data_IF_508433535155
#
_entry.id   IF_508433535155
#
_cell.length_a   1.000
_cell.length_b   1.000
_cell.length_c   1.000
_cell.angle_alpha   90.00
_cell.angle_beta   90.00
_cell.angle_gamma   90.00
#
_symmetry.space_group_name_H-M   'P 1'
#
loop_
_entity.id
_entity.type
_entity.pdbx_description
1 polymer ?
#
# COMPACT_ATOMS: atom_id res chain seq x y z
N UNK A 1 25.90 -15.39 4.62
CA UNK A 1 24.68 -15.83 3.66
C UNK A 1 24.15 -14.76 3.07
N UNK A 2 23.79 -15.22 1.72
CA UNK A 2 23.55 -14.26 0.26
C UNK A 2 22.33 -13.95 0.69
N UNK A 3 21.46 -12.60 0.41
CA UNK A 3 20.59 -12.44 0.30
C UNK A 3 20.25 -11.88 -0.97
N UNK A 4 18.86 -12.16 -1.82
CA UNK A 4 18.08 -10.81 -3.19
C UNK A 4 18.18 -9.42 -2.66
N UNK A 5 18.31 -8.53 -3.11
CA UNK A 5 18.17 -7.40 -2.50
C UNK A 5 17.30 -6.85 -3.99
N UNK A 6 15.58 -6.20 -4.11
CA UNK A 6 15.61 -5.45 -5.01
C UNK A 6 15.42 -4.17 -5.29
N UNK A 7 16.37 -3.09 -6.13
CA UNK A 7 16.37 -2.19 -5.61
C UNK A 7 14.84 -1.43 -7.26
N UNK A 8 14.64 0.01 -6.81
CA UNK A 8 13.80 0.64 -7.31
C UNK A 8 13.85 0.86 -8.69
N UNK A 9 14.52 0.42 -9.42
CA UNK A 9 14.91 0.96 -10.63
C UNK A 9 14.90 0.31 -11.47
N UNK A 10 14.75 0.67 -12.97
CA UNK A 10 14.73 -0.09 -14.28
C UNK A 10 15.73 -1.35 -14.11
N UNK A 11 15.12 -2.74 -13.44
CA UNK A 11 15.77 -3.92 -13.96
C UNK A 11 14.67 -5.09 -13.29
N UNK A 12 15.64 -6.22 -14.07
CA UNK A 12 13.88 -7.03 -13.77
C UNK A 12 14.59 -8.24 -13.20
N UNK A 13 15.37 -8.29 -12.44
CA UNK A 13 15.66 -9.19 -11.19
C UNK A 13 16.37 -8.64 -10.53
N UNK A 14 16.30 -8.79 -8.68
CA UNK A 14 17.27 -8.60 -7.57
C UNK A 14 17.84 -9.10 -7.92
N UNK A 15 19.18 -8.29 -7.09
CA UNK A 15 20.99 -8.25 -6.86
C UNK A 15 21.21 -9.17 -5.76
N UNK A 16 22.06 -10.02 -6.10
CA UNK A 16 22.74 -10.61 -4.51
C UNK A 16 23.68 -9.52 -3.85
N UNK A 17 23.47 -9.83 -3.03
CA UNK A 17 24.41 -9.35 -1.34
C UNK A 17 24.79 -10.21 0.16
N UNK A 18 25.59 -9.92 0.66
CA UNK A 18 26.12 -10.90 1.60
C UNK A 18 25.45 -10.06 2.72
N UNK A 19 24.89 -11.25 3.36
CA UNK A 19 24.14 -10.93 4.93
C UNK A 19 25.17 -11.82 5.71
N UNK A 20 25.37 -10.69 7.04
CA UNK A 20 25.43 -11.19 8.39
C UNK A 20 24.85 -11.13 8.96
N UNK A 21 23.74 -10.77 8.91
CA UNK A 21 22.24 -10.85 9.86
C UNK A 21 21.55 -12.10 9.33
N UNK A 22 21.48 -12.83 10.36
CA UNK A 22 20.47 -14.20 9.76
C UNK A 22 19.39 -14.25 9.65
N UNK A 23 18.16 -12.74 10.00
CA UNK A 23 16.78 -12.73 10.49
C UNK A 23 16.35 -11.90 9.39
N UNK A 24 16.96 -11.78 7.66
CA UNK A 24 16.36 -10.79 7.47
C UNK A 24 15.18 -11.68 6.12
N UNK A 25 13.85 -11.49 6.14
CA UNK A 25 12.94 -11.68 5.43
C UNK A 25 12.69 -11.22 4.35
N UNK A 26 11.70 -11.76 2.94
CA UNK A 26 11.10 -10.99 2.28
C UNK A 26 10.42 -10.02 2.33
N UNK A 27 10.36 -8.74 1.81
CA UNK A 27 9.89 -7.78 2.58
C UNK A 27 10.47 -6.64 3.20
N UNK A 28 11.72 -6.98 3.79
CA UNK A 28 12.52 -6.66 4.77
C UNK A 28 13.40 -5.34 3.94
N UNK A 29 13.12 -3.92 4.67
CA UNK A 29 13.89 -2.77 4.11
C UNK A 29 15.50 -3.15 4.76
N UNK A 30 16.38 -2.85 3.56
CA UNK A 30 17.51 -2.82 4.46
C UNK A 30 18.45 -1.65 3.32
N UNK A 31 19.76 -1.12 3.78
CA UNK A 31 20.91 -0.10 3.25
C UNK A 31 21.75 -0.62 2.81
N UNK A 32 21.86 -0.65 1.36
CA UNK A 32 22.93 -1.15 0.59
C UNK A 32 23.88 -0.47 -0.25
N UNK A 33 24.68 -0.79 -0.75
CA UNK A 33 26.06 0.24 -1.08
C UNK A 33 25.69 -0.34 -3.01
N UNK A 34 25.08 0.68 -4.00
CA UNK A 34 25.13 0.47 -5.33
C UNK A 34 26.32 1.42 -5.95
N UNK A 35 26.79 0.79 -6.66
CA UNK A 35 27.30 1.76 -7.01
C UNK A 35 28.44 2.51 -6.23
N UNK A 36 28.29 4.11 -5.99
CA UNK A 36 29.05 4.96 -5.14
C UNK A 36 27.94 5.54 -4.08
N UNK A 37 26.79 5.26 -4.18
CA UNK A 37 25.54 5.91 -3.06
C UNK A 37 25.04 4.58 -2.18
N UNK A 38 24.67 4.85 -0.53
CA UNK A 38 24.07 4.26 -0.65
C UNK A 38 22.77 4.53 -0.70
N UNK A 39 21.82 3.50 -0.45
CA UNK A 39 20.51 3.50 -1.06
C UNK A 39 19.76 2.73 0.19
N UNK A 40 18.48 2.56 0.18
CA UNK A 40 17.68 1.66 0.70
C UNK A 40 16.73 0.98 -0.45
N UNK A 41 16.41 -0.43 -0.20
CA UNK A 41 16.15 -1.04 -0.96
C UNK A 41 15.03 -2.38 -0.07
N UNK A 42 14.91 -3.46 -1.11
CA UNK A 42 13.79 -4.11 -0.22
C UNK A 42 14.50 -5.52 -0.39
N UNK A 43 14.55 -6.64 0.68
CA UNK A 43 14.76 -8.05 0.92
C UNK A 43 13.20 -8.58 -0.32
N UNK A 44 13.41 -8.99 -1.55
CA UNK A 44 12.88 -9.89 -2.42
C UNK A 44 13.15 -10.78 -2.33
N UNK A 45 12.11 -12.29 -3.29
CA UNK A 45 12.33 -12.96 -2.77
C UNK A 45 13.22 -13.45 -4.25
N UNK A 46 13.77 -14.79 -4.35
CA UNK A 46 14.41 -15.24 -5.20
C UNK A 46 15.81 -16.12 -5.56
N UNK A 47 16.30 -16.71 -6.64
CA UNK A 47 17.00 -17.82 -6.38
C UNK A 47 18.39 -17.12 -6.31
N UNK A 48 19.86 -17.32 -5.55
CA UNK A 48 20.54 -16.93 -5.45
C UNK A 48 21.71 -17.67 -6.62
N UNK A 49 21.80 -16.57 -7.31
CA UNK A 49 22.91 -17.24 -8.85
C UNK A 49 24.34 -17.38 -8.24
N UNK A 50 25.24 -18.42 -8.34
CA UNK A 50 26.28 -18.57 -8.26
C UNK A 50 27.27 -17.34 -9.37
N UNK A 51 27.15 -16.48 -8.34
CA UNK A 51 28.21 -15.71 -9.19
C UNK A 51 29.58 -15.81 -8.95
N UNK A 52 30.26 -16.37 -9.82
CA UNK A 52 31.66 -16.92 -9.81
C UNK A 52 32.18 -15.45 -10.37
N UNK A 53 33.06 -14.99 -9.66
CA UNK A 53 34.39 -13.91 -10.13
C UNK A 53 33.99 -12.42 -9.83
N UNK A 54 32.69 -12.74 -9.09
CA UNK A 54 32.23 -11.19 -8.97
C UNK A 54 32.12 -10.76 -7.14
N UNK A 55 33.26 -9.61 -6.95
CA UNK A 55 33.04 -9.42 -5.34
C UNK A 55 32.17 -8.86 -5.21
N UNK A 56 30.80 -9.22 -4.22
CA UNK A 56 29.78 -9.01 -3.93
C UNK A 56 29.89 -8.48 -2.71
N UNK A 57 28.93 -7.11 -2.28
CA UNK A 57 28.80 -6.34 -1.51
C UNK A 57 27.74 -6.81 -0.41
N UNK A 58 28.21 -5.84 0.35
CA UNK A 58 27.21 -6.18 2.14
C UNK A 58 26.09 -5.33 1.81
N UNK A 59 25.35 -6.16 2.86
CA UNK A 59 24.27 -5.29 3.80
C UNK A 59 24.61 -4.66 4.32
N UNK A 60 24.69 -3.23 4.72
CA UNK A 60 24.93 -2.52 5.99
C UNK A 60 24.43 -2.50 7.33
N UNK A 61 22.93 -2.71 6.89
CA UNK A 61 22.06 -2.43 8.17
C UNK A 61 20.44 -3.02 7.57
N UNK A 62 19.48 -3.40 8.39
CA UNK A 62 18.60 -3.68 8.52
C UNK A 62 17.38 -2.15 8.63
N UNK A 63 16.13 -1.93 8.02
CA UNK A 63 15.90 -0.37 8.64
C UNK A 63 14.46 -1.47 9.52
N UNK A 64 14.32 -1.70 10.90
CA UNK A 64 13.92 -2.24 11.38
C UNK A 64 12.05 -2.00 11.60
N UNK A 65 11.76 -0.93 11.16
CA UNK A 65 10.23 -0.27 11.29
C UNK A 65 9.53 -0.43 10.63
N UNK A 66 9.93 -1.35 9.07
CA UNK A 66 9.43 -1.07 7.70
C UNK A 66 9.36 -2.99 7.43
N UNK A 67 8.61 -3.19 6.77
CA UNK A 67 8.28 -4.59 6.12
C UNK A 67 7.28 -4.72 4.70
N UNK A 68 7.62 -5.00 3.64
CA UNK A 68 6.22 -4.66 2.77
C UNK A 68 5.73 -6.67 3.17
N UNK A 69 4.33 -7.01 2.56
CA UNK A 69 3.57 -7.74 3.42
C UNK A 69 3.79 -8.81 2.18
N UNK A 70 3.49 -10.29 2.21
CA UNK A 70 3.71 -11.45 0.80
C UNK A 70 3.05 -11.17 0.32
N UNK A 71 1.84 -10.89 0.47
CA UNK A 71 0.27 -10.48 -0.46
C UNK A 71 0.96 -9.64 -1.25
N UNK A 72 1.72 -7.90 -1.25
CA UNK A 72 1.49 -6.82 -1.76
C UNK A 72 3.13 -7.72 -3.08
N UNK A 73 3.90 -8.00 -2.39
CA UNK A 73 5.35 -8.41 -2.69
C UNK A 73 4.70 -9.32 -4.03
N UNK A 74 4.07 -10.97 -3.73
CA UNK A 74 2.87 -11.31 -4.77
C UNK A 74 1.83 -10.52 -5.87
N UNK A 75 1.49 -9.87 -5.42
CA UNK A 75 1.26 -9.06 -6.06
C UNK A 75 1.74 -7.84 -7.00
N UNK A 76 3.12 -7.18 -7.05
CA UNK A 76 3.81 -6.60 -7.73
C UNK A 76 4.45 -6.90 -8.73
N UNK A 77 4.76 -8.89 -8.24
CA UNK A 77 5.23 -9.86 -9.28
C UNK A 77 4.74 -10.38 -10.41
N UNK A 78 3.17 -10.36 -10.01
CA UNK A 78 2.26 -10.40 -10.41
C UNK A 78 1.81 -9.54 -11.61
N UNK A 79 1.78 -8.15 -11.27
CA UNK A 79 1.66 -7.21 -11.95
C UNK A 79 2.92 -6.46 -12.89
N UNK A 80 3.70 -7.13 -12.42
CA UNK A 80 5.43 -6.74 -13.59
C UNK A 80 5.16 -7.88 -14.53
N UNK A 81 4.98 -8.98 -14.51
CA UNK A 81 4.59 -10.12 -15.74
C UNK A 81 3.39 -9.79 -16.65
N UNK A 82 2.40 -9.19 -15.73
CA UNK A 82 1.05 -9.15 -16.23
C UNK A 82 1.42 -8.15 -17.68
N UNK A 83 2.12 -7.03 -16.91
CA UNK A 83 2.19 -5.96 -17.95
C UNK A 83 3.17 -5.47 -18.44
N UNK A 84 4.15 -6.56 -18.63
CA UNK A 84 5.73 -6.76 -19.05
C UNK A 84 6.96 -5.68 -18.53
N UNK A 85 6.33 -5.39 -17.67
CA UNK A 85 7.23 -4.23 -16.99
C UNK A 85 8.66 -5.05 -15.90
N UNK A 86 9.91 -4.27 -15.94
CA UNK A 86 10.90 -4.50 -14.71
C UNK A 86 10.23 -4.56 -13.24
N UNK A 87 10.47 -5.63 -13.13
CA UNK A 87 9.93 -5.71 -11.00
C UNK A 87 10.52 -4.42 -10.35
N UNK A 88 11.71 -3.81 -10.39
CA UNK A 88 12.13 -2.84 -9.99
C UNK A 88 11.26 -1.63 -9.89
N UNK A 89 10.90 -1.44 -11.52
CA UNK A 89 10.10 -0.20 -12.07
C UNK A 89 8.76 -0.10 -11.12
N UNK A 90 7.94 -1.55 -10.88
CA UNK A 90 6.63 -1.94 -9.78
C UNK A 90 7.28 -1.26 -8.69
N UNK A 91 8.70 -1.31 -8.09
CA UNK A 91 8.43 -1.59 -6.67
C UNK A 91 8.61 0.27 -7.03
N UNK A 92 9.56 0.73 -7.69
CA UNK A 92 9.90 2.10 -7.65
C UNK A 92 7.97 2.52 -7.57
N UNK A 93 7.40 2.02 -8.07
CA UNK A 93 6.28 3.04 -8.40
C UNK A 93 5.42 2.78 -7.04
N UNK A 94 5.39 1.78 -6.14
CA UNK A 94 4.69 1.85 -4.61
C UNK A 94 5.70 2.47 -4.39
N UNK A 95 6.60 2.80 -3.66
CA UNK A 95 7.54 3.49 -2.99
C UNK A 95 7.79 4.73 -3.25
N UNK A 96 7.91 5.33 -4.93
CA UNK A 96 8.07 6.47 -5.29
C UNK A 96 9.67 6.45 -5.18
N UNK A 97 9.84 8.03 -5.51
CA UNK A 97 11.49 8.38 -5.29
C UNK A 97 12.05 8.67 -3.69
N UNK A 98 11.71 7.68 -2.90
CA UNK A 98 11.39 8.44 -1.82
C UNK A 98 11.90 7.23 -0.93
N UNK A 99 13.19 6.81 -1.51
CA UNK A 99 13.59 5.84 0.22
C UNK A 99 14.63 6.68 1.00
N UNK A 100 14.41 7.74 0.49
CA UNK A 100 15.27 8.75 2.00
C UNK A 100 13.72 8.98 3.06
N UNK A 101 12.95 8.21 2.46
CA UNK A 101 12.19 8.64 3.42
C UNK A 101 11.57 7.67 4.84
N UNK A 102 12.49 7.07 4.67
CA UNK A 102 12.45 6.24 6.20
C UNK A 102 13.49 6.86 7.03
N UNK A 103 14.27 7.90 6.25
CA UNK A 103 15.22 8.31 7.33
C UNK A 103 15.33 9.55 8.21
N UNK A 104 14.06 10.21 7.45
CA UNK A 104 13.40 11.91 8.02
C UNK A 104 12.27 11.43 9.60
N UNK A 105 12.78 11.49 10.31
CA UNK A 105 10.99 11.90 11.38
C UNK A 105 10.62 12.56 10.88
N UNK A 106 9.73 12.49 9.69
CA UNK A 106 8.68 12.88 9.05
C UNK A 106 6.87 13.28 10.23
N UNK A 107 6.31 13.98 10.34
CA UNK A 107 5.22 13.74 11.12
C UNK A 107 4.19 12.39 10.31
N UNK A 108 3.39 12.19 11.75
CA UNK A 108 2.73 11.40 11.49
C UNK A 108 1.42 11.52 10.56
N UNK A 109 0.92 10.79 9.81
CA UNK A 109 -0.71 11.01 9.69
C UNK A 109 -1.48 11.45 10.42
N UNK A 110 -1.74 12.59 10.91
CA UNK A 110 -2.89 12.89 11.79
C UNK A 110 -4.56 12.63 11.57
N UNK A 111 -5.33 12.02 12.32
CA UNK A 111 -6.85 12.08 12.02
C UNK A 111 -7.52 13.27 12.76
N UNK A 112 -7.73 14.51 11.58
CA UNK A 112 -8.95 15.70 12.26
C UNK A 112 -9.97 14.85 12.87
N UNK A 113 -10.43 14.58 13.75
CA UNK A 113 -11.74 13.63 14.32
C UNK A 113 -12.90 14.78 13.88
N UNK A 114 -13.96 14.61 13.64
CA UNK A 114 -15.33 15.26 13.57
C UNK A 114 -16.60 14.66 13.87
N UNK A 115 -17.27 15.24 14.38
CA UNK A 115 -18.82 14.58 14.97
C UNK A 115 -19.18 13.94 13.70
N UNK A 116 -19.62 12.32 13.76
CA UNK A 116 -20.18 11.36 13.43
C UNK A 116 -21.36 11.09 12.56
N UNK A 117 -22.17 11.81 11.47
CA UNK A 117 -23.92 11.71 11.50
C UNK A 117 -24.65 10.26 11.57
N UNK A 118 -25.41 10.21 12.02
CA UNK A 118 -26.03 8.73 12.16
C UNK A 118 -26.41 8.67 10.37
N UNK A 119 -26.50 7.35 9.97
CA UNK A 119 -26.96 7.09 8.65
C UNK A 119 -27.84 6.00 8.68
N UNK A 120 -29.13 5.88 8.01
CA UNK A 120 -30.17 4.55 8.65
C UNK A 120 -29.98 3.92 6.98
N UNK A 121 -29.68 2.85 6.92
CA UNK A 121 -29.68 2.09 5.97
C UNK A 121 -31.64 1.36 5.54
N UNK A 122 -31.94 1.52 4.67
CA UNK A 122 -33.44 1.32 4.23
C UNK A 122 -33.54 -0.49 3.82
N UNK A 123 -34.47 -1.44 3.89
CA UNK A 123 -34.36 -2.43 4.32
C UNK A 123 -33.20 -3.19 2.70
N UNK A 124 -33.35 -2.82 1.62
CA UNK A 124 -32.81 -2.91 0.43
C UNK A 124 -31.24 -3.15 0.52
N UNK A 125 -30.79 -1.57 1.40
CA UNK A 125 -29.39 -1.63 1.17
C UNK A 125 -28.67 -2.52 2.96
N UNK A 126 -29.38 -2.96 3.59
CA UNK A 126 -29.54 -3.50 4.84
C UNK A 126 -29.50 -5.10 4.31
N UNK A 127 -30.47 -5.64 3.19
CA UNK A 127 -29.76 -6.88 2.48
C UNK A 127 -28.87 -7.04 1.47
N UNK A 128 -28.59 -6.05 0.61
CA UNK A 128 -27.04 -6.07 0.16
C UNK A 128 -26.10 -6.10 1.03
N UNK A 129 -26.23 -5.07 2.49
CA UNK A 129 -25.06 -5.16 3.59
C UNK A 129 -24.67 -6.69 3.68
N UNK A 130 -25.48 -6.93 3.92
CA UNK A 130 -26.01 -8.50 4.97
C UNK A 130 -25.29 -9.79 3.74
N UNK A 131 -25.45 -9.45 2.51
CA UNK A 131 -24.66 -10.16 1.08
C UNK A 131 -23.43 -9.89 1.53
N UNK A 132 -22.69 -8.42 1.34
CA UNK A 132 -21.84 -8.20 1.19
C UNK A 132 -20.26 -8.65 2.53
N UNK A 133 -21.58 -9.01 3.52
CA UNK A 133 -20.87 -9.47 4.82
C UNK A 133 -20.73 -11.26 5.16
N UNK A 134 -21.34 -11.66 4.08
CA UNK A 134 -21.78 -13.37 4.55
C UNK A 134 -20.07 -14.19 3.85
N UNK A 135 -19.12 -13.58 3.73
CA UNK A 135 -18.28 -14.02 2.91
C UNK A 135 -16.88 -13.87 4.17
N UNK A 136 -16.52 -14.72 4.04
CA UNK A 136 -15.05 -14.78 5.28
C UNK A 136 -13.79 -14.42 4.63
N UNK A 137 -13.06 -14.35 5.21
CA UNK A 137 -10.78 -14.16 4.93
C UNK A 137 -10.68 -15.04 3.69
N UNK A 138 -11.52 -15.47 2.97
CA UNK A 138 -11.07 -15.82 1.48
C UNK A 138 -11.11 -14.10 0.35
N UNK A 139 -10.34 -14.25 -0.28
CA UNK A 139 -10.72 -13.49 -1.46
C UNK A 139 -11.78 -13.72 -2.34
N UNK A 140 -12.55 -12.54 -2.65
CA UNK A 140 -14.16 -12.70 -3.40
C UNK A 140 -13.67 -11.41 -3.74
N UNK A 141 -14.94 -11.61 -5.23
CA UNK A 141 -15.61 -10.16 -5.86
C UNK A 141 -17.01 -10.17 -5.79
N UNK A 142 -17.57 -8.89 -5.35
CA UNK A 142 -18.99 -8.64 -5.23
C UNK A 142 -19.21 -7.84 -5.96
N UNK A 143 -20.07 -7.97 -6.67
CA UNK A 143 -20.96 -6.42 -7.79
C UNK A 143 -22.32 -5.66 -6.66
N UNK A 144 -22.12 -4.06 -6.62
CA UNK A 144 -22.79 -4.29 -5.65
C UNK A 144 -24.09 -3.14 -7.12
N UNK A 145 -25.10 -3.17 -8.01
CA UNK A 145 -25.49 -2.92 -8.58
C UNK A 145 -26.72 -1.90 -7.74
N UNK A 146 -27.22 -1.03 -8.87
CA UNK A 146 -27.93 0.11 -8.44
C UNK A 146 -28.10 1.21 -9.00
N UNK A 147 -29.44 2.18 -9.51
CA UNK A 147 -29.29 3.29 -10.38
C UNK A 147 -28.58 4.53 -9.30
N UNK A 148 -28.39 5.59 -10.31
CA UNK A 148 -27.69 6.47 -9.87
C UNK A 148 -28.76 7.02 -8.10
N UNK A 149 -28.16 7.47 -7.44
CA UNK A 149 -28.74 7.61 -6.00
C UNK A 149 -29.29 7.09 -5.40
N UNK A 150 -29.38 5.49 -5.63
CA UNK A 150 -30.25 4.39 -4.21
C UNK A 150 -28.94 4.51 -3.33
N UNK A 151 -28.42 5.04 -3.19
CA UNK A 151 -27.42 5.00 -1.64
C UNK A 151 -26.21 3.89 -1.57
N UNK A 152 -25.86 3.31 -2.95
CA UNK A 152 -24.88 2.25 -2.97
C UNK A 152 -23.73 2.90 -1.99
N UNK A 153 -23.27 3.93 -2.35
CA UNK A 153 -22.03 4.56 -1.55
C UNK A 153 -21.98 4.65 0.34
N UNK A 154 -23.67 4.51 1.11
CA UNK A 154 -23.52 4.23 2.19
C UNK A 154 -23.66 2.67 2.78
N UNK A 155 -23.93 1.71 1.75
CA UNK A 155 -23.89 0.41 1.81
C UNK A 155 -22.35 -0.24 1.49
N UNK A 156 -21.44 0.44 0.66
CA UNK A 156 -20.32 0.19 0.96
C UNK A 156 -19.09 0.79 2.15
N UNK A 157 -19.75 2.32 2.84
CA UNK A 157 -19.23 2.50 3.99
C UNK A 157 -19.59 2.17 4.66
N UNK A 158 -20.55 1.14 5.25
CA UNK A 158 -20.97 0.16 6.16
C UNK A 158 -19.86 -0.67 5.54
N UNK A 159 -19.78 -1.37 5.24
CA UNK A 159 -18.72 -2.69 4.91
C UNK A 159 -17.08 -1.93 4.91
N UNK A 160 -16.63 -1.08 4.85
CA UNK A 160 -15.32 -0.27 5.31
C UNK A 160 -15.32 -0.24 6.74
N UNK A 161 -16.28 0.45 7.35
CA UNK A 161 -16.39 0.41 8.64
C UNK A 161 -15.86 -0.94 9.42
N UNK A 162 -16.64 -1.52 9.15
CA UNK A 162 -16.80 -3.38 9.80
C UNK A 162 -15.52 -3.78 9.39
N UNK A 163 -15.06 -3.37 7.88
CA UNK A 163 -13.29 -4.03 8.12
C UNK A 163 -12.25 -3.27 9.05
N UNK A 164 -12.70 -1.67 9.03
CA UNK A 164 -11.33 -1.05 9.76
C UNK A 164 -11.48 -1.32 10.94
N UNK A 165 -13.20 -1.90 11.73
CA UNK A 165 -13.03 -1.85 13.17
C UNK A 165 -12.23 -3.52 13.33
N UNK A 166 -12.10 -4.25 12.68
CA UNK A 166 -11.50 -5.70 12.69
C UNK A 166 -10.07 -5.22 12.17
N UNK A 167 -9.22 -4.17 12.43
CA UNK A 167 -7.82 -3.44 12.57
C UNK A 167 -7.44 -3.91 10.86
N UNK A 168 -8.08 -4.11 9.78
CA UNK A 168 -7.68 -4.46 8.72
C UNK A 168 -7.76 -3.05 7.77
N UNK A 169 -7.02 -2.95 6.97
CA UNK A 169 -6.97 -1.75 5.77
C UNK A 169 -8.32 -2.20 4.93
N UNK A 170 -8.52 -0.69 4.16
CA UNK A 170 -9.06 -0.88 3.19
C UNK A 170 -8.52 0.48 2.10
N UNK A 171 -8.96 0.08 0.70
CA UNK A 171 -8.88 1.00 -0.76
C UNK A 171 -10.10 1.20 -0.94
N UNK A 172 -10.16 2.43 -1.62
CA UNK A 172 -11.36 2.94 -2.09
C UNK A 172 -10.42 3.64 -3.60
N UNK A 173 -10.99 2.62 -4.36
CA UNK A 173 -10.61 2.98 -6.12
C UNK A 173 -11.64 3.76 -6.47
N UNK A 174 -11.07 5.32 -6.84
CA UNK A 174 -12.07 6.06 -7.86
C UNK A 174 -11.44 6.92 -8.92
N UNK A 175 -12.23 6.52 -9.85
CA UNK A 175 -11.64 7.51 -10.63
C UNK A 175 -11.51 9.49 -10.38
N UNK A 176 -10.14 10.28 -10.61
CA UNK A 176 -9.95 10.92 -9.94
C UNK A 176 -11.18 12.57 -9.95
N UNK A 177 -11.89 12.46 -11.29
CA UNK A 177 -13.08 13.38 -11.16
C UNK A 177 -13.86 12.94 -9.56
N UNK A 178 -14.29 12.28 -9.16
CA UNK A 178 -14.87 11.72 -7.94
C UNK A 178 -14.27 12.15 -6.80
N UNK A 179 -12.95 12.73 -6.81
CA UNK A 179 -12.54 13.13 -5.32
C UNK A 179 -12.55 14.40 -5.54
N UNK A 180 -13.81 14.54 -5.38
CA UNK A 180 -14.62 15.74 -5.43
C UNK A 180 -14.79 16.44 -3.65
N UNK A 181 -14.99 17.60 -3.32
CA UNK A 181 -14.96 18.20 -2.21
C UNK A 181 -16.63 17.77 -1.47
N UNK A 182 -17.54 16.95 -2.18
CA UNK A 182 -18.40 16.50 -1.70
C UNK A 182 -18.31 15.39 -1.33
N UNK A 183 -17.47 14.52 -2.04
CA UNK A 183 -17.04 13.04 -1.58
C UNK A 183 -16.20 13.04 -0.33
N UNK A 184 -15.60 14.14 -0.41
CA UNK A 184 -14.93 14.13 0.65
C UNK A 184 -15.35 14.74 2.28
N UNK A 185 -16.62 15.29 1.86
CA UNK A 185 -17.66 15.93 3.06
C UNK A 185 -18.36 14.58 3.19
N UNK A 186 -19.14 14.02 2.70
CA UNK A 186 -19.97 12.41 2.90
C UNK A 186 -19.13 11.51 3.35
N UNK A 187 -17.44 11.80 3.04
CA UNK A 187 -16.94 10.87 4.08
C UNK A 187 -16.45 11.20 5.31
N UNK A 188 -16.54 12.11 5.50
CA UNK A 188 -16.10 12.65 7.24
C UNK A 188 -17.51 13.01 7.68
N UNK A 189 -18.64 12.99 7.21
CA UNK A 189 -19.50 12.80 7.92
C UNK A 189 -19.90 11.72 8.83
N UNK A 190 -19.37 10.18 7.34
CA UNK A 190 -20.18 9.19 7.71
C UNK A 190 -18.61 8.35 8.62
N UNK A 191 -17.19 8.83 8.75
CA UNK A 191 -16.38 8.48 9.41
C UNK A 191 -16.13 9.09 10.60
N UNK A 192 -16.10 10.09 10.55
CA UNK A 192 -15.96 11.32 11.90
C UNK A 192 -14.31 11.68 11.23
N UNK A 193 -13.53 11.15 10.27
CA UNK A 193 -12.07 11.37 9.78
C UNK A 193 -11.89 11.92 8.24
N UNK A 194 -10.97 11.98 7.82
CA UNK A 194 -10.48 12.62 6.87
C UNK A 194 -9.54 11.26 6.21
N UNK A 195 -9.67 11.32 5.11
CA UNK A 195 -9.25 10.18 4.21
C UNK A 195 -7.99 10.22 4.01
N UNK A 196 -6.91 9.23 4.02
CA UNK A 196 -5.70 9.50 3.04
C UNK A 196 -6.15 9.48 1.64
N UNK A 197 -5.76 10.11 0.92
CA UNK A 197 -6.11 10.47 -0.55
C UNK A 197 -4.88 10.36 -1.18
N UNK A 198 -4.66 9.53 -2.16
CA UNK A 198 -3.79 9.09 -2.92
C UNK A 198 -3.88 9.30 -4.35
N UNK A 199 -3.16 10.98 -4.79
CA UNK A 199 -3.41 10.55 -6.32
C UNK A 199 -2.55 11.56 -7.07
N UNK A 200 -1.84 11.69 -8.37
CA UNK A 200 -0.90 11.86 -8.68
C UNK A 200 -0.05 13.34 -8.18
N UNK A 201 -1.34 14.38 -8.14
CA UNK A 201 -1.00 15.89 -7.74
C UNK A 201 -0.47 16.15 -6.63
N UNK A 202 -0.78 15.04 -5.61
CA UNK A 202 0.00 15.14 -4.32
C UNK A 202 1.01 15.24 -4.25
N UNK A 203 2.00 16.30 -2.95
CA UNK A 203 3.17 16.51 -3.02
C UNK A 203 3.99 15.34 -2.40
N UNK A 204 5.39 15.49 -2.52
CA UNK A 204 5.86 14.00 -2.46
C UNK A 204 5.86 14.26 -0.91
N UNK A 205 6.15 14.95 -0.31
CA UNK A 205 6.00 14.99 1.65
C UNK A 205 4.97 14.34 1.71
N UNK A 206 3.46 14.70 1.16
CA UNK A 206 2.06 13.95 1.67
C UNK A 206 2.38 12.50 1.05
N UNK A 207 2.73 12.35 0.10
CA UNK A 207 2.55 10.49 -0.56
C UNK A 207 3.72 10.13 0.39
N UNK A 208 5.01 10.72 1.24
CA UNK A 208 5.51 10.06 1.75
C UNK A 208 4.79 9.76 3.02
N UNK A 209 4.49 10.30 4.13
CA UNK A 209 3.57 10.66 5.35
C UNK A 209 2.59 9.55 5.02
N UNK A 210 1.39 9.60 3.82
CA UNK A 210 0.42 8.34 3.65
C UNK A 210 1.14 6.76 3.33
N UNK A 211 2.02 6.66 2.67
CA UNK A 211 2.35 6.10 2.50
C UNK A 211 3.28 4.61 3.95
N UNK A 212 4.09 5.71 4.44
CA UNK A 212 4.62 5.46 6.23
C UNK A 212 3.66 4.95 6.38
N UNK A 213 2.43 5.71 6.89
CA UNK A 213 0.76 5.76 7.43
C UNK A 213 0.77 4.22 7.21
N UNK A 214 -0.09 3.81 6.04
CA UNK A 214 -0.05 2.70 5.47
C UNK A 214 1.12 1.48 5.95
N UNK A 215 2.24 1.47 5.59
CA UNK A 215 2.61 0.25 5.92
C UNK A 215 3.23 -0.23 7.11
N UNK A 216 3.07 0.95 8.26
CA UNK A 216 3.00 1.03 9.73
C UNK A 216 1.44 0.69 10.47
N UNK A 217 0.49 0.61 9.47
CA UNK A 217 -0.73 0.00 9.96
C UNK A 217 -1.44 1.21 10.59
N UNK A 218 -1.09 2.59 10.73
CA UNK A 218 -1.43 3.66 11.28
C UNK A 218 -2.85 3.82 10.14
N UNK A 219 -2.72 4.14 9.10
CA UNK A 219 -3.37 4.69 8.14
C UNK A 219 -4.80 3.20 7.83
N UNK A 220 -5.80 3.09 8.43
CA UNK A 220 -6.61 2.11 7.99
C UNK A 220 -7.51 2.22 6.58
N UNK A 221 -7.72 3.79 5.92
CA UNK A 221 -8.50 3.99 4.62
C UNK A 221 -7.87 4.49 4.02
N UNK A 222 -7.84 4.26 2.70
CA UNK A 222 -6.92 5.18 1.50
C UNK A 222 -7.97 5.11 0.65
N UNK A 223 -7.85 6.42 -0.16
CA UNK A 223 -8.73 6.82 -1.19
C UNK A 223 -8.34 7.27 -1.93
N UNK A 224 -8.25 6.65 -3.37
CA UNK A 224 -7.15 7.37 -4.60
C UNK A 224 -7.77 6.64 -5.47
N UNK A 225 -6.75 7.57 -6.96
CA UNK A 225 -6.90 6.61 -8.50
C UNK A 225 -6.04 5.31 -8.77
N UNK A 226 -6.20 5.19 -9.71
CA UNK A 226 -5.80 3.52 -10.53
C UNK A 226 -3.97 3.65 -9.58
N UNK A 227 -3.52 4.71 -9.83
CA UNK A 227 -2.03 4.51 -8.90
C UNK A 227 -1.74 4.27 -7.21
N UNK A 228 -2.56 4.40 -7.32
CA UNK A 228 -2.76 3.76 -5.57
C UNK A 228 -3.15 1.75 -5.25
N UNK A 229 -3.15 1.74 -6.25
CA UNK A 229 -3.43 -0.27 -6.25
C UNK A 229 -1.85 -0.22 -5.93
N UNK A 230 -0.89 -0.09 -5.96
CA UNK A 230 0.21 -0.09 -5.31
C UNK A 230 0.85 -0.15 -4.20
N UNK A 231 -0.07 0.65 -3.56
CA UNK A 231 0.09 1.19 -1.92
C UNK A 231 0.11 -0.30 -1.19
#
# INVERSE_FOLDING_TARGET
>A
MKAQVLLPKICDFPFTYNSIQNSLKAGDFVEVTFGKKKVIDVIWPGKISDLKNIKIKNIEKKINNFSLGQELIDFMNWFATYNMMPIGLVLKMSMGNNLSLIRKNDKDFEHTQKKVKKFELNEEQKKALKFLNFKNDKFDVSVLQGTTGSGKTLVYFERIKKIINKKKQALVLLPEIFLTNEFKSRFVDFFGFEPAIWHSKITPKNKRIIWKGIISNKIKLVVGARSSLLL
#
